data_IF_846833554326
#
_entry.id   IF_846833554326
#
_cell.length_a   1.000
_cell.length_b   1.000
_cell.length_c   1.000
_cell.angle_alpha   90.00
_cell.angle_beta   90.00
_cell.angle_gamma   90.00
#
_symmetry.space_group_name_H-M   'P 1'
#
loop_
_entity.id
_entity.type
_entity.pdbx_description
1 polymer ?
#
# COMPACT_ATOMS: atom_id res chain seq x y z
N UNK A 1 9.75 5.32 -28.67
CA UNK A 1 9.60 6.89 -28.55
C UNK A 1 9.23 7.08 -27.20
N UNK A 2 9.58 6.99 -26.12
CA UNK A 2 9.59 7.97 -24.92
C UNK A 2 7.89 8.55 -25.06
N UNK A 3 7.13 8.50 -26.18
CA UNK A 3 5.89 9.19 -25.84
C UNK A 3 4.89 9.71 -25.16
N UNK A 4 4.93 8.33 -24.29
CA UNK A 4 3.88 8.44 -23.02
C UNK A 4 4.43 8.84 -21.82
N UNK A 5 5.17 8.32 -21.77
CA UNK A 5 6.16 8.86 -20.55
C UNK A 5 6.63 10.13 -20.33
N UNK A 6 5.84 10.93 -19.94
CA UNK A 6 6.01 12.66 -19.03
C UNK A 6 5.05 12.93 -19.75
N UNK A 7 4.04 12.69 -20.46
CA UNK A 7 2.55 13.23 -21.06
C UNK A 7 2.09 13.82 -19.69
N UNK A 8 0.79 14.98 -20.23
CA UNK A 8 0.22 15.61 -19.20
C UNK A 8 -0.50 14.29 -18.62
N UNK A 9 -1.33 13.15 -19.44
CA UNK A 9 -2.16 12.66 -18.42
C UNK A 9 -1.23 11.46 -17.85
N UNK A 10 0.00 10.88 -17.98
CA UNK A 10 0.53 10.19 -17.31
C UNK A 10 1.21 10.40 -16.14
N UNK A 11 1.63 12.04 -15.69
CA UNK A 11 2.02 13.04 -15.13
C UNK A 11 0.42 12.96 -13.90
N UNK A 12 -1.00 12.80 -14.77
CA UNK A 12 -1.67 12.77 -13.60
C UNK A 12 -2.08 11.78 -13.06
N UNK A 13 -2.01 10.53 -13.73
CA UNK A 13 -2.07 9.24 -13.13
C UNK A 13 -0.84 8.42 -11.99
N UNK A 14 0.49 9.23 -12.76
CA UNK A 14 1.46 9.23 -11.42
C UNK A 14 1.43 10.05 -10.46
N UNK A 15 0.50 11.22 -10.55
CA UNK A 15 0.04 11.73 -9.05
C UNK A 15 -1.11 11.50 -8.44
N UNK A 16 -1.67 10.97 -9.00
CA UNK A 16 -2.43 9.71 -8.05
C UNK A 16 -2.09 8.90 -7.47
N UNK A 17 -1.66 8.30 -8.19
CA UNK A 17 -0.77 6.78 -7.61
C UNK A 17 0.08 6.99 -6.54
N UNK A 18 0.67 7.86 -6.63
CA UNK A 18 1.75 8.41 -5.47
C UNK A 18 0.71 8.71 -4.31
N UNK A 19 -0.31 10.02 -4.80
CA UNK A 19 -1.21 10.52 -3.83
C UNK A 19 -2.15 9.38 -2.99
N UNK A 20 -2.37 8.57 -3.78
CA UNK A 20 -3.33 7.13 -2.98
C UNK A 20 -2.86 6.22 -2.36
N UNK A 21 -1.35 5.79 -2.66
CA UNK A 21 -0.51 5.17 -1.79
C UNK A 21 -0.07 5.85 -0.61
N UNK A 22 -0.25 7.23 -0.45
CA UNK A 22 0.19 8.57 0.82
C UNK A 22 -1.14 7.92 1.83
N UNK A 23 -1.86 8.00 1.28
CA UNK A 23 -3.40 7.66 1.70
C UNK A 23 -3.68 6.09 2.56
N UNK A 24 -3.25 5.71 1.57
CA UNK A 24 -3.62 3.86 1.91
C UNK A 24 -2.68 3.89 2.59
N UNK A 25 -1.55 4.64 3.07
CA UNK A 25 -0.33 4.06 3.96
C UNK A 25 -0.38 4.68 5.27
N UNK A 26 -1.06 5.86 5.54
CA UNK A 26 -1.03 6.78 6.35
C UNK A 26 -1.05 6.41 8.22
N UNK A 27 -2.08 4.81 8.13
CA UNK A 27 -2.03 4.48 9.68
C UNK A 27 -0.70 4.26 9.95
N UNK A 28 0.05 3.80 9.15
CA UNK A 28 1.32 3.00 9.22
C UNK A 28 2.31 3.86 9.90
N UNK A 29 2.10 4.95 9.18
CA UNK A 29 3.05 6.03 10.49
C UNK A 29 2.60 6.91 11.26
N UNK A 30 1.07 7.30 11.25
CA UNK A 30 0.83 7.97 12.53
C UNK A 30 0.47 6.72 13.63
N UNK A 31 -0.09 5.56 13.43
CA UNK A 31 -0.31 5.19 14.77
C UNK A 31 0.63 4.82 15.70
N UNK A 32 2.22 4.34 15.22
CA UNK A 32 2.70 3.92 15.85
C UNK A 32 3.26 5.37 16.72
N UNK A 33 3.78 6.42 16.45
CA UNK A 33 3.46 7.42 17.25
C UNK A 33 2.38 7.84 18.59
N UNK A 34 1.23 7.69 17.97
CA UNK A 34 0.29 7.27 18.70
C UNK A 34 0.17 6.78 19.71
N UNK A 35 0.33 5.29 19.58
CA UNK A 35 0.98 4.26 20.48
C UNK A 35 2.31 4.37 21.64
N UNK A 36 2.89 4.96 21.23
CA UNK A 36 3.51 5.07 22.35
C UNK A 36 3.41 6.57 22.95
N UNK A 37 2.96 7.80 22.44
CA UNK A 37 2.22 8.34 23.40
C UNK A 37 1.12 8.22 24.41
N UNK A 38 -0.05 7.34 24.05
CA UNK A 38 -0.86 6.55 25.17
C UNK A 38 -0.11 6.18 25.97
N UNK A 39 0.97 5.04 25.82
CA UNK A 39 1.90 3.88 26.81
C UNK A 39 2.29 4.85 27.49
N UNK A 40 3.10 5.94 27.50
CA UNK A 40 3.13 7.03 28.17
C UNK A 40 2.11 7.88 29.31
N UNK A 41 0.98 7.51 28.75
CA UNK A 41 -0.06 7.98 29.65
C UNK A 41 -0.89 7.15 30.43
N UNK A 42 -0.58 5.58 30.14
CA UNK A 42 -1.05 4.81 30.70
C UNK A 42 -2.31 4.49 30.26
N UNK A 43 -2.74 4.98 29.03
CA UNK A 43 -3.92 4.53 28.23
C UNK A 43 -4.34 3.46 27.68
N UNK A 44 -5.04 2.64 27.53
CA UNK A 44 -5.40 1.89 26.29
C UNK A 44 -5.31 1.99 24.94
N UNK A 45 -3.86 1.58 24.61
CA UNK A 45 -3.51 1.61 22.51
C UNK A 45 -4.52 0.70 22.16
N UNK A 46 -5.05 -0.63 22.29
CA UNK A 46 -5.89 -0.63 21.22
C UNK A 46 -7.20 -0.22 20.77
N UNK A 47 -7.99 -0.17 21.92
CA UNK A 47 -9.13 0.28 22.25
C UNK A 47 -9.22 1.55 22.09
N UNK A 48 -8.35 2.62 22.29
CA UNK A 48 -8.41 4.01 22.03
C UNK A 48 -8.14 3.89 20.53
N UNK A 49 -6.94 3.68 19.91
CA UNK A 49 -6.58 3.66 18.43
C UNK A 49 -8.39 3.11 17.54
N UNK A 50 -8.83 1.88 18.49
CA UNK A 50 -9.85 1.76 17.37
C UNK A 50 -10.94 2.31 17.48
N UNK A 51 -11.50 2.84 18.36
CA UNK A 51 -12.46 3.66 19.11
C UNK A 51 -12.16 5.52 18.02
N UNK A 52 -10.63 5.80 17.35
CA UNK A 52 -10.81 6.80 16.72
C UNK A 52 -10.73 6.31 15.05
N UNK A 53 -10.29 4.93 15.00
CA UNK A 53 -9.80 4.80 13.42
C UNK A 53 -10.56 3.53 12.57
N UNK A 54 -11.43 2.50 14.07
CA UNK A 54 -11.88 1.54 13.75
C UNK A 54 -13.16 2.01 12.09
N UNK A 55 -13.02 0.92 11.06
CA UNK A 55 -13.11 1.03 9.96
C UNK A 55 -12.58 1.98 9.25
N UNK A 56 -11.86 2.74 9.30
CA UNK A 56 -11.08 3.37 8.22
C UNK A 56 -10.25 2.24 6.97
N UNK A 57 -10.44 1.28 7.72
CA UNK A 57 -9.55 0.33 6.86
C UNK A 57 -10.33 0.15 5.98
N UNK A 58 -11.84 -0.21 6.24
CA UNK A 58 -12.39 -0.57 4.84
C UNK A 58 -12.67 1.22 3.87
N UNK A 59 -13.48 2.05 4.90
CA UNK A 59 -13.78 3.26 3.99
C UNK A 59 -13.12 4.08 3.78
N UNK A 60 -11.37 3.90 4.25
CA UNK A 60 -10.72 4.99 3.35
C UNK A 60 -9.15 4.50 2.89
N UNK A 61 -8.74 3.62 3.58
CA UNK A 61 -7.00 3.17 3.25
C UNK A 61 -7.23 1.97 2.48
N UNK A 62 -8.13 0.88 2.62
CA UNK A 62 -8.32 -0.04 1.43
C UNK A 62 -9.07 0.60 0.01
N UNK A 63 -9.61 1.15 -0.07
CA UNK A 63 -10.00 1.74 -1.42
C UNK A 63 -8.56 2.49 -1.62
N UNK A 64 -8.07 3.48 -1.24
CA UNK A 64 -6.66 4.33 -1.10
C UNK A 64 -5.84 3.04 -1.63
N UNK A 65 -5.69 1.85 -1.42
CA UNK A 65 -4.67 1.09 -2.06
C UNK A 65 -5.21 -0.12 -2.77
N UNK A 66 -6.37 -0.10 -3.03
CA UNK A 66 -7.40 -0.40 -4.32
C UNK A 66 -6.65 0.48 -5.73
N UNK A 67 -6.93 1.46 -5.67
CA UNK A 67 -6.54 2.68 -6.40
C UNK A 67 -5.11 2.64 -6.58
N UNK A 68 -4.57 2.75 -5.67
CA UNK A 68 -2.77 2.81 -6.07
C UNK A 68 -2.55 1.39 -6.57
N UNK A 69 -2.63 0.35 -7.00
CA UNK A 69 -2.41 -0.88 -7.67
C UNK A 69 -2.91 -0.70 -8.61
N UNK A 70 -4.40 -0.39 -9.09
CA UNK A 70 -5.01 -0.05 -10.59
C UNK A 70 -4.49 0.78 -11.39
N UNK A 71 -4.16 2.30 -10.61
CA UNK A 71 -3.20 3.49 -11.57
C UNK A 71 -1.65 2.96 -11.52
N UNK A 72 -1.15 2.12 -11.03
CA UNK A 72 0.04 1.41 -11.06
C UNK A 72 0.05 0.43 -12.68
N UNK A 73 -0.73 -0.23 -12.61
CA UNK A 73 -1.16 -0.88 -13.89
C UNK A 73 -0.96 0.10 -14.55
N UNK A 74 -2.53 1.25 -15.05
CA UNK A 74 -2.29 1.86 -15.78
C UNK A 74 -1.23 2.60 -16.17
N UNK A 75 -0.20 3.19 -15.41
CA UNK A 75 1.06 3.99 -15.92
C UNK A 75 1.63 2.63 -16.44
N UNK A 76 1.99 1.49 -16.11
CA UNK A 76 2.64 0.57 -16.89
C UNK A 76 2.00 0.25 -18.27
N UNK A 77 0.83 0.19 -18.37
CA UNK A 77 0.08 -0.13 -19.55
C UNK A 77 0.35 1.63 -20.49
N UNK A 78 0.90 2.44 -19.78
CA UNK A 78 0.95 3.87 -20.64
C UNK A 78 2.27 4.22 -21.18
N UNK A 79 3.48 3.00 -20.42
CA UNK A 79 4.89 3.55 -20.58
C UNK A 79 5.07 3.32 -22.06
N UNK A 80 4.61 3.29 -23.08
CA UNK A 80 4.95 3.42 -24.39
C UNK A 80 5.60 1.80 -24.81
N UNK A 81 6.09 2.32 -26.00
CA UNK A 81 6.66 0.51 -26.35
C UNK A 81 8.44 0.82 -26.32
N UNK A 82 9.16 -0.58 -26.36
CA UNK A 82 10.51 -0.32 -26.82
C UNK A 82 10.96 -0.56 -27.90
N UNK A 83 12.42 -0.66 -28.43
CA UNK A 83 12.40 -0.22 -29.82
C UNK A 83 12.30 -2.10 -30.56
N UNK A 84 11.99 -3.11 -29.54
CA UNK A 84 11.84 -4.61 -29.71
C UNK A 84 10.20 -4.74 -29.85
N UNK A 85 9.60 -3.07 -29.70
CA UNK A 85 7.65 -3.53 -29.51
C UNK A 85 6.97 -4.03 -28.19
N UNK A 86 7.71 -4.30 -27.17
CA UNK A 86 7.25 -4.61 -26.03
C UNK A 86 6.76 -3.17 -25.33
N UNK A 87 6.35 -3.46 -24.57
CA UNK A 87 5.83 -2.36 -23.18
C UNK A 87 7.08 -1.83 -22.35
N UNK A 88 7.56 -0.73 -22.40
CA UNK A 88 8.57 -0.49 -21.47
C UNK A 88 8.89 -0.05 -20.01
N UNK A 89 7.34 -0.65 -19.35
CA UNK A 89 7.33 -1.10 -18.30
C UNK A 89 5.94 -2.22 -18.85
N UNK A 90 6.45 -3.96 -18.43
CA UNK A 90 5.84 -4.75 -18.89
C UNK A 90 5.93 -6.12 -17.38
N UNK A 91 4.51 -7.06 -17.45
CA UNK A 91 4.86 -7.55 -16.19
C UNK A 91 5.41 -9.01 -16.71
N UNK A 92 6.62 -9.06 -17.71
CA UNK A 92 7.60 -9.77 -17.74
C UNK A 92 8.90 -9.58 -16.97
N UNK A 93 9.04 -8.41 -16.37
CA UNK A 93 9.51 -7.69 -15.34
C UNK A 93 9.56 -8.26 -14.20
N UNK A 94 10.28 -8.31 -13.36
CA UNK A 94 10.54 -9.01 -11.76
C UNK A 94 10.33 -8.21 -10.85
N UNK A 95 10.19 -6.95 -11.48
CA UNK A 95 10.37 -5.75 -9.99
C UNK A 95 8.79 -5.50 -10.32
N UNK A 96 8.09 -5.36 -11.49
CA UNK A 96 6.80 -5.14 -11.54
C UNK A 96 5.62 -6.21 -11.25
N UNK A 97 6.05 -7.38 -11.87
CA UNK A 97 5.14 -8.91 -11.31
C UNK A 97 5.12 -8.93 -9.91
N UNK A 98 6.74 -8.57 -8.76
CA UNK A 98 6.86 -9.10 -7.75
C UNK A 98 6.00 -7.85 -6.81
N UNK A 99 5.82 -6.60 -7.59
CA UNK A 99 5.35 -5.26 -7.04
C UNK A 99 3.68 -5.79 -7.24
N UNK A 100 3.43 -6.37 -8.27
CA UNK A 100 2.22 -6.54 -8.44
C UNK A 100 1.50 -7.90 -7.10
N UNK A 101 2.15 -8.55 -7.14
CA UNK A 101 2.08 -10.02 -6.02
C UNK A 101 1.88 -9.34 -4.53
N UNK A 102 2.70 -8.12 -4.22
CA UNK A 102 2.82 -7.52 -2.84
C UNK A 102 1.32 -7.09 -2.59
N UNK A 103 1.04 -6.47 -3.88
CA UNK A 103 -0.07 -5.65 -3.87
C UNK A 103 -0.78 -6.48 -3.52
N UNK A 104 -1.25 -7.50 -4.26
CA UNK A 104 -2.31 -8.38 -4.34
C UNK A 104 -1.97 -8.95 -2.94
N UNK A 105 -1.08 -9.30 -2.21
CA UNK A 105 -0.67 -10.02 -0.94
C UNK A 105 -1.50 -8.82 0.10
N UNK A 106 -1.26 -7.54 -0.01
CA UNK A 106 -1.39 -6.48 0.72
C UNK A 106 -3.08 -6.22 0.93
N UNK A 107 -3.44 -6.85 -0.25
CA UNK A 107 -5.35 -6.74 -0.27
C UNK A 107 -5.49 -7.34 0.61
N UNK A 108 -5.03 -8.95 0.52
CA UNK A 108 -5.30 -9.89 1.50
C UNK A 108 -5.21 -9.84 2.38
N UNK A 109 -4.29 -8.75 3.22
CA UNK A 109 -4.03 -9.07 4.67
C UNK A 109 -5.05 -7.45 5.22
N UNK A 110 -5.55 -6.54 4.14
CA UNK A 110 -6.00 -4.85 4.73
C UNK A 110 -7.95 -5.71 4.38
N UNK A 111 -8.07 -6.48 3.64
CA UNK A 111 -9.31 -7.00 3.14
C UNK A 111 -9.57 -8.50 4.17
N UNK A 112 -8.88 -8.89 3.75
CA UNK A 112 -9.10 -10.66 4.30
C UNK A 112 -8.52 -10.48 6.01
N UNK A 113 -7.88 -10.63 6.11
CA UNK A 113 -7.07 -10.43 7.85
C UNK A 113 -7.11 -9.67 8.90
N UNK A 114 -7.26 -8.00 8.09
CA UNK A 114 -7.37 -7.12 9.22
C UNK A 114 -8.76 -6.48 9.53
N UNK A 115 -9.69 -6.77 8.61
CA UNK A 115 -10.97 -6.55 9.05
C UNK A 115 -11.89 -6.86 10.09
N UNK A 116 -11.49 -8.48 10.18
CA UNK A 116 -12.14 -9.88 11.06
C UNK A 116 -11.37 -8.97 12.42
N UNK A 117 -10.27 -9.11 12.18
CA UNK A 117 -9.04 -8.57 13.85
C UNK A 117 -9.74 -7.66 14.35
N UNK A 118 -9.98 -6.20 13.52
CA UNK A 118 -10.88 -5.06 14.12
C UNK A 118 -12.21 -5.44 14.58
N UNK A 119 -12.87 -5.88 14.00
CA UNK A 119 -14.23 -6.60 15.09
C UNK A 119 -14.21 -7.00 15.82
N UNK A 120 -13.12 -8.05 15.92
CA UNK A 120 -12.91 -8.63 16.97
C UNK A 120 -12.20 -7.55 18.77
N UNK A 121 -11.32 -6.99 17.88
CA UNK A 121 -10.54 -6.14 18.94
C UNK A 121 -11.23 -5.37 19.44
N UNK A 122 -12.22 -4.63 18.76
CA UNK A 122 -13.42 -3.83 19.14
C UNK A 122 -14.55 -4.23 20.32
N UNK A 123 -14.46 -5.87 20.53
CA UNK A 123 -14.88 -6.80 21.45
C UNK A 123 -14.08 -6.86 22.45
N UNK A 124 -12.90 -6.48 22.68
CA UNK A 124 -11.74 -6.75 23.62
C UNK A 124 -11.03 -7.71 23.48
N UNK A 125 -10.60 -8.43 22.66
CA UNK A 125 -10.54 -9.81 21.74
C UNK A 125 -8.86 -9.10 22.47
N UNK A 126 -7.63 -9.42 23.33
CA UNK A 126 -6.50 -9.18 23.12
C UNK A 126 -5.65 -9.92 21.73
N UNK A 127 -6.26 -11.00 21.77
CA UNK A 127 -4.99 -11.18 20.84
C UNK A 127 -5.86 -11.30 19.00
N UNK A 128 -7.00 -10.72 19.11
CA UNK A 128 -7.12 -9.99 17.55
C UNK A 128 -6.15 -8.32 17.82
N UNK A 129 -5.83 -7.96 18.97
CA UNK A 129 -5.29 -6.88 19.02
C UNK A 129 -3.87 -6.97 18.65
N UNK A 130 -3.24 -8.10 19.15
CA UNK A 130 -1.46 -8.29 18.49
C UNK A 130 -1.60 -8.55 17.31
N UNK A 131 -2.59 -9.15 16.31
CA UNK A 131 -3.10 -9.52 15.13
C UNK A 131 -2.56 -8.70 14.03
N UNK A 132 -3.66 -7.55 14.38
CA UNK A 132 -3.91 -6.03 13.89
C UNK A 132 -2.00 -5.50 13.60
N UNK A 133 -1.63 -5.78 15.14
CA UNK A 133 -0.31 -5.18 15.35
C UNK A 133 0.83 -5.42 14.54
N UNK A 134 0.63 -7.10 14.17
CA UNK A 134 1.06 -7.91 13.01
C UNK A 134 1.18 -7.32 11.88
N UNK A 135 -0.04 -7.28 11.29
CA UNK A 135 -0.55 -7.02 9.88
C UNK A 135 -0.31 -5.82 9.87
N UNK A 136 -0.07 -4.84 10.80
CA UNK A 136 0.73 -3.55 10.01
C UNK A 136 2.19 -3.64 10.19
N UNK A 137 2.95 -4.52 10.87
CA UNK A 137 4.03 -4.73 10.58
C UNK A 137 4.86 -5.45 9.22
N UNK A 138 3.60 -6.35 8.50
CA UNK A 138 3.55 -7.38 7.22
C UNK A 138 3.54 -5.93 6.18
N UNK A 139 2.35 -4.87 6.17
CA UNK A 139 1.95 -3.92 5.42
C UNK A 139 3.02 -3.04 5.64
N UNK A 140 3.66 -2.61 6.37
CA UNK A 140 5.04 -1.87 6.11
C UNK A 140 6.15 -2.41 5.50
N UNK A 141 6.30 -3.37 5.46
CA UNK A 141 7.47 -4.37 4.85
C UNK A 141 6.99 -4.64 3.70
N UNK A 142 5.78 -4.70 3.13
CA UNK A 142 5.15 -4.74 1.83
C UNK A 142 5.63 -3.50 0.96
N UNK A 143 5.08 -2.16 1.96
CA UNK A 143 4.78 -0.69 1.46
C UNK A 143 7.01 -0.82 0.89
N UNK A 144 7.70 -0.87 1.88
CA UNK A 144 9.35 -1.09 1.42
C UNK A 144 9.83 -1.72 0.74
N UNK A 145 9.23 -2.92 0.27
CA UNK A 145 9.94 -3.60 -0.26
C UNK A 145 9.32 -3.18 -1.61
N UNK A 146 8.15 -2.85 -2.07
CA UNK A 146 7.36 -2.55 -3.17
C UNK A 146 8.08 -0.91 -3.74
N UNK A 147 8.31 0.11 -2.58
CA UNK A 147 9.08 1.02 -2.79
C UNK A 147 10.39 0.68 -3.31
N UNK A 148 10.91 -0.06 -3.35
CA UNK A 148 12.62 -1.08 -3.10
C UNK A 148 12.37 -0.87 -4.83
N UNK A 149 11.62 -1.81 -5.32
CA UNK A 149 10.65 -2.15 -6.20
C UNK A 149 10.79 -1.42 -7.67
N UNK A 150 10.30 -0.56 -7.10
CA UNK A 150 10.13 0.70 -8.17
C UNK A 150 11.04 2.06 -8.21
N UNK A 151 11.73 2.24 -7.08
CA UNK A 151 12.88 2.89 -7.55
C UNK A 151 13.78 2.48 -8.20
N UNK A 152 14.04 1.30 -8.04
CA UNK A 152 15.69 0.62 -8.52
C UNK A 152 15.04 -0.27 -9.32
N UNK A 153 14.10 -0.62 -9.68
CA UNK A 153 13.42 -1.34 -10.91
C UNK A 153 14.43 -2.63 -11.31
N UNK A 154 14.83 -2.93 -10.31
CA UNK A 154 15.61 -4.47 -10.65
C UNK A 154 15.44 -5.47 -11.61
N UNK A 155 15.99 -5.73 -13.03
CA UNK A 155 16.04 -6.61 -14.40
C UNK A 155 15.01 -5.49 -14.53
N UNK A 156 14.45 -4.66 -14.86
CA UNK A 156 13.82 -3.59 -15.61
C UNK A 156 14.54 -2.86 -16.67
N UNK A 157 13.93 -2.22 -17.38
CA UNK A 157 14.61 -1.32 -17.87
C UNK A 157 15.66 0.15 -17.38
N UNK A 158 16.73 -0.03 -17.91
CA UNK A 158 18.07 0.68 -17.36
C UNK A 158 17.26 2.18 -17.68
N UNK A 159 17.40 2.89 -16.54
CA UNK A 159 17.17 4.63 -16.47
C UNK A 159 18.33 5.28 -16.41
#
# INVERSE_FOLDING_TARGET
>A
MFAAIGSTPYRIMLLIHIGSAIVAFAPAFVWPFVAVRLRKAGEPVGATINRLAGGNTLKIHGPAYVVTGFVGFGLAGMSGDTADGEKFFSMSQTWLSIAALLWVAGMGIMFGLMNPAEKKAAQGDQDAEKKLSMYGGFLHLILFVALYLMIWKPGGPGI
#
